data_IF_594784161981
#
_entry.id   IF_594784161981
#
_cell.length_a   1.000
_cell.length_b   1.000
_cell.length_c   1.000
_cell.angle_alpha   90.00
_cell.angle_beta   90.00
_cell.angle_gamma   90.00
#
_symmetry.space_group_name_H-M   'P 1'
#
loop_
_entity.id
_entity.type
_entity.pdbx_description
1 polymer ?
#
# COMPACT_ATOMS: atom_id res chain seq x y z
N UNK A 1 24.34 5.61 14.59
CA UNK A 1 24.09 6.58 13.34
C UNK A 1 23.10 6.06 12.40
N UNK A 2 22.17 6.65 11.81
CA UNK A 2 21.14 6.34 10.85
C UNK A 2 21.75 5.30 9.75
N UNK A 3 21.13 4.28 9.23
CA UNK A 3 21.41 2.96 8.55
C UNK A 3 22.12 3.51 7.21
N UNK A 4 22.60 3.35 6.11
CA UNK A 4 22.73 3.66 4.94
C UNK A 4 21.66 3.98 4.22
N UNK A 5 20.53 3.13 4.08
CA UNK A 5 19.45 2.88 4.07
C UNK A 5 18.60 4.12 4.27
N UNK A 6 18.64 4.85 4.96
CA UNK A 6 18.46 6.11 5.60
C UNK A 6 18.36 7.07 5.40
N UNK A 7 19.95 7.43 5.31
CA UNK A 7 20.31 8.51 4.71
C UNK A 7 20.53 8.85 3.55
N UNK A 8 20.47 7.81 2.72
CA UNK A 8 20.22 8.00 2.00
C UNK A 8 18.72 8.23 0.77
N UNK A 9 17.80 7.70 1.36
CA UNK A 9 16.11 7.68 1.10
C UNK A 9 15.73 8.21 1.47
N UNK A 10 15.60 8.87 2.92
CA UNK A 10 15.00 9.85 3.48
C UNK A 10 15.43 11.23 4.13
N UNK A 11 14.74 12.37 3.77
CA UNK A 11 14.65 13.60 4.43
C UNK A 11 15.13 13.65 5.27
N UNK A 12 16.38 13.93 5.99
CA UNK A 12 16.52 14.05 7.72
C UNK A 12 16.35 14.88 8.15
N UNK A 13 16.11 16.45 7.39
CA UNK A 13 15.31 17.36 7.83
C UNK A 13 13.76 17.25 8.48
N UNK A 14 13.17 16.10 8.02
CA UNK A 14 11.91 15.74 8.37
C UNK A 14 11.76 14.54 9.36
N UNK A 15 12.35 14.12 9.88
CA UNK A 15 12.52 12.73 11.13
C UNK A 15 12.89 13.94 12.48
N UNK A 16 12.42 13.14 13.50
CA UNK A 16 11.60 11.90 13.16
C UNK A 16 9.75 12.10 12.87
N UNK A 17 9.74 11.01 12.04
CA UNK A 17 8.36 10.76 11.92
C UNK A 17 7.61 11.18 12.61
N UNK A 18 5.83 11.67 12.24
CA UNK A 18 4.99 11.97 12.85
C UNK A 18 3.66 10.81 13.54
N UNK A 19 3.92 9.51 12.77
CA UNK A 19 3.15 8.47 13.23
C UNK A 19 3.59 8.27 14.73
N UNK A 20 2.71 7.65 15.24
CA UNK A 20 2.14 7.23 17.01
C UNK A 20 3.03 6.38 17.38
N UNK A 21 3.97 6.25 18.73
CA UNK A 21 4.78 4.86 19.07
C UNK A 21 3.96 3.54 18.94
N UNK A 22 4.70 2.91 18.53
CA UNK A 22 4.77 1.32 17.80
C UNK A 22 3.19 1.36 17.15
N UNK A 23 3.42 2.84 16.27
CA UNK A 23 3.24 1.87 14.64
C UNK A 23 3.92 1.34 13.83
N UNK A 24 2.85 0.51 12.63
CA UNK A 24 3.56 -0.04 11.99
C UNK A 24 4.11 0.65 10.74
N UNK A 25 3.54 2.42 10.73
CA UNK A 25 3.62 2.63 9.55
C UNK A 25 5.30 3.07 8.78
N UNK A 26 6.23 3.18 9.95
CA UNK A 26 7.36 3.75 9.90
C UNK A 26 8.28 2.45 9.40
N UNK A 27 7.76 1.39 9.50
CA UNK A 27 8.19 0.15 9.11
C UNK A 27 7.83 -0.26 7.73
N UNK A 28 6.54 0.23 7.33
CA UNK A 28 6.17 -0.38 5.81
C UNK A 28 7.02 0.58 4.98
N UNK A 29 7.06 2.12 5.54
CA UNK A 29 8.17 3.03 5.01
C UNK A 29 9.28 2.65 4.52
N UNK A 30 10.70 2.18 5.81
CA UNK A 30 11.38 1.59 5.64
C UNK A 30 11.55 0.63 4.71
N UNK A 31 10.05 -0.59 4.64
CA UNK A 31 10.67 -1.80 3.81
C UNK A 31 10.71 -0.81 2.15
N UNK A 32 9.79 -0.19 2.04
CA UNK A 32 9.65 0.52 1.11
C UNK A 32 11.04 1.57 0.20
N UNK A 33 11.91 2.43 1.15
CA UNK A 33 12.95 2.60 1.10
C UNK A 33 14.02 1.58 0.69
N UNK A 34 13.78 0.24 1.66
CA UNK A 34 15.44 -0.64 1.21
C UNK A 34 14.90 -1.67 -0.07
N UNK A 35 13.83 -1.52 -0.55
CA UNK A 35 13.23 -2.18 -1.86
C UNK A 35 13.67 -1.16 -3.38
N UNK A 36 13.65 -0.03 -2.82
CA UNK A 36 14.15 1.22 -4.20
C UNK A 36 15.74 1.15 -4.10
N UNK A 37 16.23 0.87 -3.06
CA UNK A 37 17.29 1.16 -2.46
C UNK A 37 18.12 -0.22 -3.01
N UNK A 38 17.74 -1.62 -3.51
CA UNK A 38 18.03 -2.90 -3.15
C UNK A 38 17.95 -2.56 -4.35
N UNK A 39 17.52 -2.08 -5.31
CA UNK A 39 16.53 -2.40 -6.95
C UNK A 39 17.91 -1.50 -7.41
N UNK A 40 18.95 -0.62 -6.68
CA UNK A 40 19.54 0.62 -7.06
C UNK A 40 18.98 1.36 -8.29
N UNK A 41 17.39 1.82 -8.23
CA UNK A 41 16.85 2.82 -9.06
C UNK A 41 17.35 4.37 -8.62
N UNK A 42 17.81 4.85 -9.84
CA UNK A 42 18.13 6.23 -9.98
C UNK A 42 16.69 7.15 -9.30
N UNK A 43 17.43 8.10 -8.49
CA UNK A 43 16.42 8.67 -7.55
C UNK A 43 15.48 9.72 -8.53
N UNK A 44 15.95 10.51 -9.66
CA UNK A 44 14.82 10.78 -10.91
C UNK A 44 14.26 10.30 -11.54
N UNK A 45 14.30 8.90 -11.42
CA UNK A 45 13.43 7.83 -12.01
C UNK A 45 12.64 7.31 -11.06
N UNK A 46 12.15 7.90 -9.84
CA UNK A 46 11.31 7.61 -8.70
C UNK A 46 10.13 8.93 -8.42
N UNK A 47 9.18 8.40 -8.19
CA UNK A 47 8.23 9.50 -7.78
C UNK A 47 6.66 8.53 -6.99
N UNK A 48 7.19 9.25 -6.03
CA UNK A 48 6.24 8.71 -4.72
C UNK A 48 5.21 9.43 -4.78
N UNK A 49 3.88 8.71 -4.77
CA UNK A 49 2.18 9.61 -4.68
C UNK A 49 1.70 9.14 -3.83
N UNK A 50 0.92 9.91 -3.21
CA UNK A 50 0.38 9.65 -1.50
C UNK A 50 -0.98 10.93 -1.61
N UNK A 51 -2.24 9.65 -1.16
CA UNK A 51 -3.53 10.46 -0.73
C UNK A 51 -3.30 11.41 0.30
N UNK A 52 -4.48 10.98 1.30
CA UNK A 52 -4.52 11.63 2.37
C UNK A 52 -4.38 10.47 3.67
N UNK A 53 -3.98 10.44 4.81
CA UNK A 53 -3.93 10.23 5.77
C UNK A 53 -2.76 9.66 6.52
N UNK A 54 -2.51 8.88 7.98
CA UNK A 54 -1.71 8.10 8.18
C UNK A 54 -0.46 7.75 7.25
N UNK A 55 -1.17 7.14 6.30
CA UNK A 55 -0.06 6.17 5.23
C UNK A 55 1.11 7.04 4.25
N UNK A 56 -0.18 8.04 4.07
CA UNK A 56 -0.20 9.13 3.24
C UNK A 56 0.99 10.08 3.52
N UNK A 57 1.80 10.58 4.98
CA UNK A 57 2.56 11.10 5.71
C UNK A 57 3.71 10.34 5.12
N UNK A 58 4.27 8.98 4.70
CA UNK A 58 5.03 8.52 4.12
C UNK A 58 6.12 9.66 2.96
N UNK A 59 4.86 10.13 1.77
CA UNK A 59 5.54 10.63 1.02
C UNK A 59 6.66 12.19 1.40
N UNK A 60 6.03 12.75 2.61
CA UNK A 60 7.03 13.78 2.85
C UNK A 60 8.24 13.57 3.75
N UNK A 61 8.56 12.28 3.43
CA UNK A 61 9.43 11.58 4.06
C UNK A 61 10.77 11.45 3.23
N UNK A 62 10.13 10.74 2.46
CA UNK A 62 11.30 10.38 0.95
C UNK A 62 12.22 11.40 0.44
N UNK A 63 12.86 10.56 0.15
CA UNK A 63 14.23 12.03 -0.37
C UNK A 63 13.63 11.33 -2.08
N UNK A 64 12.83 11.56 -2.80
CA UNK A 64 12.76 11.46 -3.67
C UNK A 64 12.01 12.38 -4.83
N UNK A 65 11.34 12.35 -5.57
CA UNK A 65 10.40 13.44 -6.27
C UNK A 65 8.92 12.82 -6.21
N UNK A 66 8.44 13.62 -5.37
CA UNK A 66 6.87 12.76 -4.06
C UNK A 66 5.92 14.02 -4.75
N UNK A 67 4.67 13.37 -4.62
CA UNK A 67 3.43 14.28 -4.71
C UNK A 67 2.30 13.54 -3.80
N UNK A 68 2.12 14.85 -3.01
CA UNK A 68 0.83 14.40 -2.02
C UNK A 68 -0.49 14.96 -2.55
N UNK A 69 -1.30 14.50 -2.66
CA UNK A 69 -2.65 14.37 -2.88
C UNK A 69 -4.15 14.58 -2.38
N UNK A 70 -4.55 15.05 -2.91
CA UNK A 70 -6.57 14.99 -2.47
C UNK A 70 -6.68 13.37 -1.83
N UNK A 71 -7.41 13.16 -0.56
CA UNK A 71 -8.00 11.97 -0.47
C UNK A 71 -8.64 11.48 -1.37
N UNK A 72 -7.92 9.49 -1.30
CA UNK A 72 -8.58 9.02 -2.59
C UNK A 72 -8.13 9.22 -3.88
N UNK A 73 -7.43 10.06 -4.19
CA UNK A 73 -6.78 10.42 -5.47
C UNK A 73 -5.38 9.72 -5.81
N UNK A 74 -4.57 9.54 -5.53
CA UNK A 74 -3.30 9.17 -5.87
C UNK A 74 -3.48 8.73 -7.12
N UNK A 75 -4.10 7.34 -7.16
CA UNK A 75 -4.31 6.62 -8.29
C UNK A 75 -4.02 7.22 -9.29
N UNK A 76 -5.68 8.45 -9.50
CA UNK A 76 -5.40 9.93 -10.95
C UNK A 76 -4.47 10.52 -11.35
N UNK A 77 -3.84 10.62 -10.11
CA UNK A 77 -2.65 11.59 -10.36
C UNK A 77 -1.20 10.96 -10.41
N UNK A 78 -1.03 9.67 -10.36
CA UNK A 78 -0.27 8.73 -10.53
C UNK A 78 -0.14 8.08 -12.23
N UNK A 79 -1.62 7.93 -12.34
CA UNK A 79 -2.02 7.85 -13.96
C UNK A 79 -1.52 8.71 -14.77
N UNK A 80 -2.02 10.09 -14.39
CA UNK A 80 -1.16 11.13 -15.28
C UNK A 80 0.37 11.37 -15.23
N UNK A 81 0.85 11.44 -14.09
CA UNK A 81 2.59 11.11 -14.18
C UNK A 81 2.71 9.72 -14.99
N UNK A 82 2.25 8.92 -14.43
CA UNK A 82 2.54 8.19 -15.95
C UNK A 82 2.72 8.13 -17.17
N UNK A 83 1.06 8.63 -17.35
CA UNK A 83 1.34 8.89 -19.05
C UNK A 83 2.45 9.68 -19.18
N UNK A 84 2.15 10.80 -18.47
CA UNK A 84 3.56 12.17 -19.25
C UNK A 84 4.66 11.69 -19.23
N UNK A 85 5.01 10.93 -18.43
CA UNK A 85 6.37 10.08 -18.35
C UNK A 85 6.32 9.18 -18.13
N UNK A 86 6.20 7.97 -19.19
CA UNK A 86 6.70 6.46 -18.80
C UNK A 86 7.63 5.25 -18.32
N UNK A 87 8.44 6.44 -18.13
CA UNK A 87 10.18 5.98 -17.85
C UNK A 87 10.37 6.09 -16.28
N UNK A 88 8.95 7.03 -15.13
CA UNK A 88 9.20 6.95 -14.51
C UNK A 88 8.88 5.54 -13.43
N UNK A 89 9.21 5.58 -12.26
CA UNK A 89 9.01 4.51 -11.57
C UNK A 89 7.91 4.85 -10.58
N UNK A 90 6.93 4.68 -10.56
CA UNK A 90 5.32 5.42 -10.02
C UNK A 90 5.42 4.47 -8.88
N UNK A 91 5.50 4.92 -7.78
CA UNK A 91 4.92 3.94 -6.63
C UNK A 91 4.06 5.15 -5.71
N UNK A 92 2.65 4.60 -5.51
CA UNK A 92 1.30 4.94 -4.49
C UNK A 92 1.75 4.57 -3.42
N UNK A 93 1.31 5.36 -2.43
CA UNK A 93 1.38 5.00 -0.97
C UNK A 93 -0.15 5.66 -0.57
N UNK A 94 -0.61 4.05 0.08
CA UNK A 94 -2.47 4.55 0.22
C UNK A 94 -2.67 3.99 1.40
N UNK A 95 -3.58 4.54 2.33
CA UNK A 95 -4.07 3.72 3.36
C UNK A 95 -5.11 2.73 2.86
N UNK A 96 -5.74 1.93 3.97
CA UNK A 96 -6.79 1.04 3.66
C UNK A 96 -8.17 1.63 3.34
N UNK A 97 -8.14 2.72 4.19
CA UNK A 97 -9.65 3.97 3.71
C UNK A 97 -9.47 4.82 2.64
N UNK A 98 -8.00 5.00 2.46
CA UNK A 98 -7.72 5.85 1.42
C UNK A 98 -8.09 5.24 -0.20
N UNK A 99 -7.60 3.99 0.11
CA UNK A 99 -7.58 3.31 -1.25
C UNK A 99 -8.74 2.77 -1.24
N UNK A 100 -9.59 2.33 -0.47
CA UNK A 100 -10.74 1.23 -1.18
C UNK A 100 -12.16 1.86 -0.54
N UNK A 101 -12.25 3.27 0.13
CA UNK A 101 -13.55 3.50 0.55
C UNK A 101 -13.55 5.35 -0.46
N UNK A 102 -13.07 6.61 -0.63
CA UNK A 102 -13.53 7.49 -1.63
C UNK A 102 -11.88 7.29 -2.75
N UNK A 103 -11.24 6.47 -2.84
CA UNK A 103 -10.42 5.84 -3.62
C UNK A 103 -10.85 4.69 -4.46
N UNK A 104 -12.18 3.88 -4.30
CA UNK A 104 -12.07 2.54 -4.46
C UNK A 104 -11.90 2.38 -6.01
N UNK A 105 -13.39 3.26 -6.73
CA UNK A 105 -13.59 3.05 -8.29
C UNK A 105 -11.89 3.41 -8.60
N UNK A 106 -11.07 4.25 -8.30
CA UNK A 106 -9.93 5.08 -8.80
C UNK A 106 -8.95 3.30 -8.74
N UNK A 107 -9.12 2.71 -7.47
CA UNK A 107 -8.33 1.10 -7.58
C UNK A 107 -8.49 0.29 -8.31
N UNK A 108 -9.85 0.33 -8.76
CA UNK A 108 -10.39 -1.01 -9.80
C UNK A 108 -10.04 -0.34 -10.70
N UNK A 109 -10.19 0.78 -11.16
CA UNK A 109 -10.45 1.12 -13.08
C UNK A 109 -8.60 1.84 -13.25
N UNK A 110 -7.90 1.47 -12.47
CA UNK A 110 -6.12 0.97 -12.63
C UNK A 110 -5.62 0.14 -12.56
N UNK A 111 -6.39 -0.72 -11.83
CA UNK A 111 -5.78 -2.08 -12.04
C UNK A 111 -6.59 -2.85 -13.26
N UNK A 112 -8.13 -2.14 -13.75
CA UNK A 112 -8.41 -2.96 -15.06
C UNK A 112 -7.99 -2.45 -16.74
N UNK A 113 -7.25 -1.59 -16.42
CA UNK A 113 -6.35 -0.89 -17.00
C UNK A 113 -5.00 -1.07 -17.23
N UNK A 114 -4.56 -1.95 -16.30
CA UNK A 114 -2.96 -2.67 -15.77
C UNK A 114 -2.02 -1.48 -16.44
N UNK A 115 -2.31 -0.15 -15.89
CA UNK A 115 -1.27 0.72 -15.72
C UNK A 115 0.03 0.67 -15.22
N UNK A 116 0.91 0.56 -15.35
CA UNK A 116 2.43 0.46 -14.91
C UNK A 116 3.17 1.33 -13.56
N UNK A 117 1.67 0.91 -12.78
CA UNK A 117 2.27 1.92 -11.50
C UNK A 117 2.18 0.62 -10.62
N UNK A 118 3.07 0.92 -9.16
CA UNK A 118 2.99 0.24 -8.01
C UNK A 118 2.18 0.82 -7.24
N UNK A 119 1.10 -0.30 -6.41
CA UNK A 119 1.13 0.26 -4.88
C UNK A 119 0.97 -0.26 -4.05
N UNK A 120 1.01 1.00 -3.13
CA UNK A 120 1.67 -0.16 -1.75
C UNK A 120 0.29 0.06 -0.66
N UNK A 121 -0.41 -0.80 -0.36
CA UNK A 121 -1.75 -0.14 0.47
C UNK A 121 -1.15 -0.06 2.12
N UNK A 122 -0.92 0.60 3.17
CA UNK A 122 -0.94 1.11 4.05
C UNK A 122 -1.87 0.55 5.17
N UNK A 123 -2.27 -1.02 5.16
CA UNK A 123 -3.63 -1.52 6.22
C UNK A 123 -3.32 -1.18 7.41
N UNK A 124 -3.97 -0.57 8.73
CA UNK A 124 -4.45 -0.79 9.59
C UNK A 124 -5.68 -1.24 10.43
N UNK A 125 -6.65 -1.13 9.36
CA UNK A 125 -7.98 -1.18 9.62
C UNK A 125 -8.27 -0.12 10.17
N UNK A 126 -7.96 1.06 10.13
CA UNK A 126 -8.93 2.11 10.78
C UNK A 126 -8.41 3.73 10.46
N UNK A 127 -9.45 4.36 10.16
CA UNK A 127 -8.91 5.97 9.54
C UNK A 127 -8.30 6.30 11.10
N UNK A 128 -7.11 6.22 11.46
CA UNK A 128 -6.21 6.89 12.43
C UNK A 128 -6.10 8.25 12.58
N UNK A 129 -5.64 9.07 11.59
CA UNK A 129 -5.46 10.74 11.86
C UNK A 129 -6.24 11.23 12.16
N UNK A 130 -7.92 11.04 11.77
CA UNK A 130 -9.25 11.64 11.68
C UNK A 130 -9.53 11.79 13.17
N UNK A 131 -9.25 10.24 13.89
CA UNK A 131 -9.79 9.94 14.93
C UNK A 131 -10.78 8.63 15.59
N UNK A 132 -9.82 7.59 14.37
CA UNK A 132 -10.19 6.33 14.97
C UNK A 132 -11.64 6.16 14.24
N UNK A 133 -11.91 6.46 13.17
CA UNK A 133 -13.57 5.79 12.44
C UNK A 133 -12.72 4.66 11.75
N UNK A 134 -13.98 4.24 11.38
CA UNK A 134 -13.97 2.34 11.19
C UNK A 134 -13.61 2.83 9.00
N UNK A 135 -12.92 1.49 8.74
CA UNK A 135 -12.75 1.83 7.54
C UNK A 135 -13.24 0.47 6.83
N UNK A 136 -13.34 0.25 5.46
CA UNK A 136 -14.26 -0.41 4.48
C UNK A 136 -13.16 -1.52 4.95
N UNK A 137 -11.70 -1.69 5.79
CA UNK A 137 -11.11 -3.09 5.90
C UNK A 137 -11.19 -3.26 7.58
N UNK A 138 -12.21 -2.89 8.50
CA UNK A 138 -12.32 -2.83 9.62
C UNK A 138 -13.33 -4.11 10.03
N UNK A 139 -12.61 -4.94 10.95
CA UNK A 139 -13.16 -6.36 10.65
C UNK A 139 -14.76 -6.24 11.45
N UNK A 140 -15.58 -7.30 11.27
CA UNK A 140 -16.76 -7.46 11.19
C UNK A 140 -16.84 -7.03 13.20
N UNK A 141 -17.27 -7.60 14.11
CA UNK A 141 -17.14 -7.18 15.35
C UNK A 141 -16.33 -6.32 15.49
N UNK A 142 -15.10 -5.52 15.50
CA UNK A 142 -14.54 -4.64 15.84
C UNK A 142 -15.22 -3.32 16.06
N UNK A 143 -14.45 -2.58 17.49
CA UNK A 143 -14.97 -1.33 17.57
C UNK A 143 -14.21 -0.20 16.80
N UNK A 144 -14.84 0.81 16.90
CA UNK A 144 -14.33 2.21 16.02
C UNK A 144 -14.92 3.83 16.57
N UNK A 145 -14.87 4.68 16.42
CA UNK A 145 -15.34 6.10 17.01
C UNK A 145 -16.86 6.41 16.00
N UNK A 146 -16.87 5.72 14.97
CA UNK A 146 -18.07 5.64 13.99
C UNK A 146 -18.98 4.34 14.34
N UNK A 147 -18.07 3.44 14.68
CA UNK A 147 -19.08 2.13 15.62
C UNK A 147 -18.82 1.63 16.75
N UNK A 148 -19.07 2.54 17.84
CA UNK A 148 -18.99 2.29 19.21
C UNK A 148 -19.67 0.92 19.52
N UNK A 149 -20.89 0.61 19.28
CA UNK A 149 -21.52 -1.02 19.12
C UNK A 149 -20.65 -2.29 18.16
N UNK A 150 -19.88 -2.18 17.44
CA UNK A 150 -18.77 -2.87 16.81
C UNK A 150 -19.52 -2.52 15.35
N UNK A 151 -18.38 -2.94 14.62
CA UNK A 151 -18.89 -2.55 13.09
C UNK A 151 -19.71 -4.30 12.86
N UNK A 152 -20.87 -3.72 11.74
CA UNK A 152 -21.08 -4.88 11.31
C UNK A 152 -21.51 -5.11 9.72
N UNK A 153 -20.74 -4.63 9.27
CA UNK A 153 -20.44 -4.38 7.67
C UNK A 153 -19.07 -5.21 7.34
N UNK A 154 -19.14 -6.17 6.77
CA UNK A 154 -18.53 -7.05 6.25
C UNK A 154 -17.04 -6.59 5.15
N UNK A 155 -15.97 -6.62 6.20
CA UNK A 155 -14.53 -6.53 5.72
C UNK A 155 -14.28 -6.68 4.18
N UNK A 156 -13.61 -5.34 3.36
CA UNK A 156 -12.78 -5.84 2.20
C UNK A 156 -11.58 -6.31 2.44
N UNK A 157 -11.51 -7.64 1.34
CA UNK A 157 -10.13 -7.85 1.34
C UNK A 157 -9.63 -6.98 0.00
N UNK A 158 -8.22 -6.35 0.58
CA UNK A 158 -8.04 -5.50 -0.68
C UNK A 158 -7.07 -6.05 -1.49
N UNK A 159 -6.04 -7.55 -1.47
CA UNK A 159 -5.72 -8.46 -2.88
C UNK A 159 -7.04 -9.19 -3.21
N UNK A 160 -7.93 -9.62 -2.43
CA UNK A 160 -8.82 -10.29 -3.70
C UNK A 160 -9.81 -9.05 -4.62
N UNK A 161 -10.04 -8.22 -4.15
CA UNK A 161 -10.51 -6.94 -4.81
C UNK A 161 -9.55 -6.17 -6.03
N UNK A 162 -8.33 -6.39 -5.70
CA UNK A 162 -7.59 -5.80 -6.86
C UNK A 162 -6.90 -7.23 -8.18
N UNK A 163 -6.84 -8.13 -7.31
CA UNK A 163 -6.84 -9.37 -8.41
C UNK A 163 -8.40 -9.62 -9.46
N UNK A 164 -9.21 -9.54 -8.43
CA UNK A 164 -10.62 -9.22 -9.41
C UNK A 164 -10.70 -8.48 -10.15
N UNK A 165 -10.42 -7.27 -10.20
CA UNK A 165 -10.51 -5.89 -10.71
C UNK A 165 -9.20 -5.68 -11.94
N UNK A 166 -8.50 -7.13 -11.91
CA UNK A 166 -7.65 -7.14 -12.99
C UNK A 166 -6.23 -6.80 -12.80
N UNK A 167 -5.91 -6.25 -11.68
CA UNK A 167 -4.34 -5.78 -11.34
C UNK A 167 -3.61 -7.25 -11.44
N UNK A 168 -2.37 -7.42 -12.13
CA UNK A 168 -1.37 -8.08 -12.64
C UNK A 168 -0.29 -8.38 -11.72
N UNK A 169 -0.11 -7.93 -11.11
CA UNK A 169 0.57 -7.99 -9.61
C UNK A 169 -0.07 -7.92 -8.06
N UNK A 170 -0.01 -8.97 -7.26
CA UNK A 170 -1.12 -8.81 -6.01
C UNK A 170 -0.66 -9.60 -5.10
N UNK A 171 0.44 -8.95 -4.20
CA UNK A 171 1.00 -9.50 -3.17
C UNK A 171 0.33 -8.75 -1.61
N UNK A 172 0.40 -9.65 -0.70
CA UNK A 172 0.42 -9.26 0.92
C UNK A 172 1.57 -9.74 1.45
N UNK A 173 2.15 -8.48 2.46
CA UNK A 173 2.70 -8.88 3.81
C UNK A 173 2.70 -8.35 5.07
N UNK A 174 3.23 -8.40 5.74
CA UNK A 174 3.02 -7.49 7.01
C UNK A 174 3.91 -6.97 7.36
N UNK A 175 3.93 -5.99 8.87
CA UNK A 175 5.22 -5.35 9.88
C UNK A 175 5.59 -6.42 10.61
N UNK A 176 5.78 -7.46 10.62
CA UNK A 176 6.41 -8.49 11.30
C UNK A 176 7.36 -9.24 10.30
N UNK A 177 7.00 -9.51 8.82
CA UNK A 177 7.34 -10.05 7.77
C UNK A 177 7.94 -9.44 7.02
N UNK A 178 9.18 -8.41 7.68
CA UNK A 178 9.79 -7.38 6.97
C UNK A 178 10.77 -7.79 5.57
N UNK A 179 11.46 -9.03 5.75
CA UNK A 179 12.12 -9.30 4.87
C UNK A 179 10.88 -10.05 3.51
N UNK A 180 9.96 -10.65 3.76
CA UNK A 180 8.84 -10.72 2.73
C UNK A 180 8.13 -9.68 2.15
N UNK A 181 7.85 -8.61 2.43
CA UNK A 181 7.40 -7.34 2.31
C UNK A 181 8.63 -6.31 1.59
N UNK A 182 9.42 -6.58 1.95
CA UNK A 182 10.59 -6.30 1.04
C UNK A 182 10.53 -6.51 -0.02
N UNK A 183 10.59 -8.46 -0.51
CA UNK A 183 10.77 -8.63 -1.39
C UNK A 183 9.50 -8.73 -2.43
N UNK A 184 8.34 -8.99 -1.64
CA UNK A 184 6.97 -8.59 -2.31
C UNK A 184 7.22 -7.16 -3.22
N UNK A 185 7.48 -5.65 -2.20
CA UNK A 185 7.65 -4.90 -2.90
C UNK A 185 8.38 -4.76 -4.44
N UNK A 186 9.98 -5.21 -3.78
CA UNK A 186 11.10 -4.82 -5.24
C UNK A 186 10.22 -6.15 -6.33
N UNK A 187 9.47 -6.85 -5.94
CA UNK A 187 9.17 -7.49 -7.31
C UNK A 187 7.65 -6.72 -7.86
N UNK A 188 7.15 -5.94 -6.81
CA UNK A 188 6.08 -5.21 -7.34
C UNK A 188 6.67 -3.92 -7.96
N UNK A 189 7.23 -3.79 -7.52
CA UNK A 189 8.10 -2.12 -8.63
C UNK A 189 8.57 -2.65 -9.67
N UNK A 190 9.36 -3.80 -9.78
CA UNK A 190 10.18 -4.21 -11.23
C UNK A 190 8.82 -5.17 -12.52
N UNK A 191 8.05 -5.38 -11.83
CA UNK A 191 6.52 -6.07 -12.56
C UNK A 191 5.48 -4.54 -13.54
N UNK A 192 5.59 -5.20 -14.73
CA UNK A 192 5.43 -4.47 -16.02
C UNK A 192 3.50 -4.35 -15.87
N UNK A 193 3.32 -3.37 -15.26
CA UNK A 193 1.34 -3.52 -15.24
C UNK A 193 1.32 -2.81 -13.50
N UNK A 194 -0.17 -3.00 -13.27
CA UNK A 194 -0.75 -2.68 -12.33
C UNK A 194 -0.37 -4.04 -11.30
N UNK A 195 0.33 -3.15 -10.14
CA UNK A 195 0.94 -4.02 -8.75
C UNK A 195 0.12 -3.43 -7.14
N UNK A 196 -0.41 -4.61 -7.00
CA UNK A 196 -0.78 -3.79 -5.54
C UNK A 196 0.13 -4.79 -4.34
N UNK A 197 0.62 -4.05 -3.66
CA UNK A 197 0.95 -4.63 -2.07
C UNK A 197 0.65 -3.90 -1.14
N UNK A 198 -0.49 -5.37 -0.34
CA UNK A 198 -0.86 -4.66 0.77
C UNK A 198 0.19 -5.15 2.00
N UNK A 199 0.38 -4.17 2.94
CA UNK A 199 0.94 -4.35 4.14
C UNK A 199 0.06 -3.99 5.51
N UNK A 200 0.12 -5.15 5.82
CA UNK A 200 -0.98 -5.11 7.34
C UNK A 200 -0.31 -4.86 8.66
N UNK A 201 -0.69 -3.72 8.77
CA UNK A 201 0.11 -2.51 9.78
C UNK A 201 -0.58 -2.66 11.16
N UNK A 202 -0.05 -2.08 12.34
CA UNK A 202 -0.73 -1.78 13.39
C UNK A 202 -1.16 -0.64 13.92
N UNK A 203 -2.44 -0.30 14.56
CA UNK A 203 -2.41 1.70 14.86
C UNK A 203 -3.04 1.35 16.92
N UNK A 204 -1.26 1.01 17.01
CA UNK A 204 -1.47 0.75 18.53
C UNK A 204 -3.30 2.22 19.40
N UNK A 205 -3.20 3.37 18.99
CA UNK A 205 -3.63 4.71 19.13
C UNK A 205 -4.73 3.86 19.40
N UNK A 206 -5.68 4.21 18.20
CA UNK A 206 -7.14 4.06 17.97
C UNK A 206 -7.67 2.64 17.94
N UNK A 207 -7.18 1.36 17.23
CA UNK A 207 -7.91 0.36 17.06
C UNK A 207 -7.48 -1.09 17.95
N UNK A 208 -6.11 -0.82 18.01
CA UNK A 208 -5.44 -1.64 19.16
C UNK A 208 -6.21 -1.19 20.79
N UNK A 209 -6.33 0.65 21.26
CA UNK A 209 -6.80 0.68 22.22
C UNK A 209 -8.43 0.44 22.47
N UNK A 210 -8.88 0.86 21.40
CA UNK A 210 -10.67 0.48 21.13
C UNK A 210 -11.40 -0.80 21.59
N UNK A 211 -10.21 -1.90 20.67
CA UNK A 211 -10.13 -3.01 20.75
C UNK A 211 -9.46 -3.95 21.93
N UNK A 212 -9.26 -3.16 22.86
CA UNK A 212 -8.53 -3.67 24.18
C UNK A 212 -7.18 -5.10 23.62
N UNK A 213 -6.60 -4.13 22.14
CA UNK A 213 -5.94 -5.57 21.58
C UNK A 213 -4.12 -5.51 22.47
N UNK A 214 -4.10 -4.73 23.49
CA UNK A 214 -2.92 -4.67 24.44
C UNK A 214 -1.76 -3.57 23.92
N UNK A 215 -0.68 -3.51 24.15
CA UNK A 215 0.23 -2.90 23.89
C UNK A 215 0.55 -2.71 22.35
N UNK A 216 1.48 -1.45 21.66
CA UNK A 216 2.17 -1.74 20.77
C UNK A 216 2.69 -3.89 20.24
N UNK A 217 3.68 -3.76 21.60
CA UNK A 217 4.19 -5.14 21.33
C UNK A 217 3.28 -6.64 21.04
N UNK A 218 1.69 -6.37 21.91
CA UNK A 218 0.48 -7.81 21.68
C UNK A 218 0.53 -7.41 20.40
N UNK A 219 0.08 -6.06 19.69
CA UNK A 219 -0.26 -5.75 18.11
C UNK A 219 0.71 -6.48 17.21
N UNK A 220 1.74 -6.23 17.43
CA UNK A 220 3.32 -6.93 17.05
C UNK A 220 2.98 -8.64 16.56
N UNK A 221 2.78 -9.09 18.10
CA UNK A 221 2.76 -10.60 17.96
C UNK A 221 1.57 -11.33 17.30
N UNK A 222 0.24 -10.43 17.91
CA UNK A 222 -1.36 -10.51 16.52
C UNK A 222 -0.91 -10.97 15.72
N UNK A 223 -0.23 -9.62 14.57
CA UNK A 223 0.28 -9.99 13.47
C UNK A 223 0.90 -10.83 13.08
N UNK A 224 2.04 -11.57 13.98
CA UNK A 224 2.58 -12.54 13.78
C UNK A 224 2.20 -13.86 13.75
N UNK A 225 1.16 -14.14 14.86
CA UNK A 225 0.22 -15.14 14.65
C UNK A 225 -1.18 -15.42 14.26
N UNK A 226 -1.63 -14.55 13.73
CA UNK A 226 -2.61 -14.46 12.75
C UNK A 226 -2.33 -14.06 11.18
N UNK A 227 -0.71 -14.30 10.48
CA UNK A 227 -0.72 -14.55 9.04
C UNK A 227 0.01 -15.96 9.23
N UNK A 228 -0.09 -16.54 8.13
CA UNK A 228 0.64 -17.82 7.39
C UNK A 228 0.99 -17.11 5.98
N UNK A 229 1.82 -18.15 6.07
CA UNK A 229 2.61 -17.64 4.26
C UNK A 229 2.05 -18.79 3.95
N UNK A 230 1.76 -18.35 2.44
CA UNK A 230 0.59 -19.25 1.43
C UNK A 230 0.33 -17.73 0.20
N UNK A 231 0.92 -18.40 -1.13
CA UNK A 231 0.53 -18.31 -2.36
C UNK A 231 -1.00 -18.27 -2.65
N UNK A 232 -1.86 -19.04 -1.27
CA UNK A 232 -3.90 -19.05 -1.53
C UNK A 232 -4.06 -18.00 -1.08
N UNK A 233 -4.72 -17.13 -1.66
CA UNK A 233 -5.46 -15.91 -1.03
C UNK A 233 -6.14 -15.88 0.12
N UNK A 234 -6.73 -17.68 0.08
CA UNK A 234 -8.13 -17.94 1.04
C UNK A 234 -7.76 -18.83 1.96
N UNK A 235 -6.27 -19.56 1.73
CA UNK A 235 -5.87 -20.18 2.98
C UNK A 235 -5.50 -19.84 4.52
N UNK A 236 -6.31 -20.60 5.37
CA UNK A 236 -6.27 -20.03 6.31
C UNK A 236 -7.72 -19.46 6.78
N UNK A 237 -8.58 -18.68 6.05
CA UNK A 237 -9.54 -17.98 6.42
C UNK A 237 -10.84 -18.66 7.65
N UNK A 238 -11.16 -19.56 7.23
CA UNK A 238 -12.13 -20.15 8.06
C UNK A 238 -11.09 -20.65 9.67
N UNK A 239 -9.92 -20.53 9.94
CA UNK A 239 -9.06 -20.21 10.91
C UNK A 239 -9.23 -19.19 11.41
N UNK A 240 -9.68 -17.56 10.86
CA UNK A 240 -9.11 -16.33 11.17
C UNK A 240 -7.83 -16.40 11.03
N UNK A 241 -7.31 -16.77 10.02
CA UNK A 241 -5.86 -16.52 9.35
C UNK A 241 -5.96 -15.29 8.33
N UNK A 242 -4.40 -14.78 7.95
CA UNK A 242 -4.55 -13.86 6.96
C UNK A 242 -3.39 -14.38 6.50
N UNK A 243 -3.63 -14.89 5.37
CA UNK A 243 -2.55 -15.16 4.17
C UNK A 243 -1.36 -14.50 3.41
N UNK A 244 -0.39 -14.29 3.59
CA UNK A 244 0.76 -13.61 2.90
C UNK A 244 1.36 -14.31 2.26
N UNK A 245 1.86 -13.55 1.05
CA UNK A 245 2.37 -14.37 0.01
C UNK A 245 2.19 -13.30 -1.25
N UNK A 246 2.69 -13.99 -2.57
CA UNK A 246 2.37 -13.67 -3.99
C UNK A 246 1.08 -14.34 -4.98
N UNK A 247 -0.18 -13.84 -4.99
CA UNK A 247 -1.26 -14.42 -5.19
C UNK A 247 -1.28 -14.30 -6.56
N UNK A 248 -1.06 -13.27 -7.20
CA UNK A 248 -1.07 -12.96 -8.74
C UNK A 248 -0.16 -12.65 -9.27
N UNK A 249 1.10 -12.78 -10.13
CA UNK A 249 1.99 -12.15 -10.95
C UNK A 249 1.96 -12.77 -12.48
N UNK A 250 1.48 -12.23 -13.26
CA UNK A 250 1.03 -12.61 -14.99
C UNK A 250 1.35 -11.52 -15.49
N UNK A 251 1.95 -11.63 -16.89
CA UNK A 251 2.26 -10.58 -17.83
C UNK A 251 1.15 -10.64 -18.54
N UNK A 252 0.56 -9.37 -18.74
CA UNK A 252 -0.41 -8.74 -19.97
C UNK A 252 0.02 -7.38 -20.47
N UNK A 253 -0.99 -7.12 -21.23
CA UNK A 253 -0.48 -5.98 -22.61
C UNK A 253 -0.51 -4.61 -21.23
N UNK A 254 0.45 -4.19 -21.40
CA UNK A 254 0.35 -2.50 -20.16
C UNK A 254 -0.05 -1.37 -20.56
N UNK A 255 -1.03 -0.43 -20.27
CA UNK A 255 -1.60 0.53 -20.67
C UNK A 255 -0.89 1.54 -21.37
N UNK A 256 0.18 1.89 -21.14
CA UNK A 256 1.69 2.99 -21.58
C UNK A 256 1.72 2.77 -22.66
N UNK A 257 2.30 1.28 -23.08
CA UNK A 257 2.89 0.92 -24.07
C UNK A 257 1.54 0.69 -25.13
N UNK A 258 0.63 0.02 -25.06
CA UNK A 258 -0.45 0.23 -25.91
C UNK A 258 -0.96 1.44 -26.41
N UNK A 259 -1.17 2.48 -25.21
CA UNK A 259 -1.41 3.68 -25.40
C UNK A 259 -0.57 4.62 -26.87
N UNK A 260 0.61 4.45 -26.46
CA UNK A 260 1.49 5.00 -27.31
C UNK A 260 1.57 4.11 -28.61
N UNK A 261 1.20 2.80 -28.85
CA UNK A 261 1.22 1.96 -30.19
C UNK A 261 0.26 3.04 -30.83
N UNK A 262 -1.04 3.56 -30.33
CA UNK A 262 -2.24 4.23 -30.82
C UNK A 262 -2.16 5.32 -31.46
N UNK A 263 -1.18 5.94 -30.55
CA UNK A 263 -0.48 7.61 -30.53
C UNK A 263 0.56 6.93 -32.04
N UNK A 264 1.12 6.51 -32.35
CA UNK A 264 2.18 6.04 -33.13
C UNK A 264 0.98 5.83 -34.39
N UNK A 265 0.35 4.86 -34.58
CA UNK A 265 -0.78 5.09 -35.42
C UNK A 265 -1.70 6.19 -36.07
N UNK A 266 -2.38 6.89 -35.07
CA UNK A 266 -2.82 7.93 -35.04
C UNK A 266 -2.39 9.12 -35.90
N UNK A 267 -0.84 9.62 -35.95
CA UNK A 267 0.25 9.96 -36.52
C UNK A 267 0.56 9.64 -37.36
N UNK A 268 0.46 8.66 -38.22
CA UNK A 268 1.01 7.88 -38.95
C UNK A 268 -0.09 7.73 -40.73
N UNK A 269 -1.09 8.63 -40.03
CA UNK A 269 -2.14 9.02 -41.28
C UNK A 269 -2.09 10.43 -41.58
#
# INVERSE_FOLDING_TARGET
MPSEVVNGNFRLDRLPHIWCPGCGHGILMHTVAKAIDELEIDKDKVCIVSGIGCSSRASGYFNYNTVHTTHGRALSFATGIKIANPELKVIVITGDGDATAIGGNHLIHSCRRNIDITTIVFNNNIYGMTGGQYSPTTNTDDKATTAPYRNIDKPFDVCSLSAAAGATFVARGSVYHVKQMINYTKRAITHKGFSVVEGISSCPTYYGRKNKKGSAVDLMKDIKNSCILSDDINKGKDDNKISIGVFKDVSLPEYTKEYQRLVVKANSK
#
